data_IF_871391621114
#
_entry.id   IF_871391621114
#
_cell.length_a   1.000
_cell.length_b   1.000
_cell.length_c   1.000
_cell.angle_alpha   90.00
_cell.angle_beta   90.00
_cell.angle_gamma   90.00
#
_symmetry.space_group_name_H-M   'P 1'
#
loop_
_entity.id
_entity.type
_entity.pdbx_description
1 polymer ?
#
# COMPACT_ATOMS: atom_id res chain seq x y z
N UNK A 1 1.71 -21.19 -29.29
CA UNK A 1 1.66 -21.68 -27.66
C UNK A 1 3.42 -21.76 -27.68
N UNK A 2 4.13 -20.97 -26.67
CA UNK A 2 5.35 -20.98 -26.22
C UNK A 2 5.83 -22.03 -25.02
N UNK A 3 6.52 -22.57 -25.35
CA UNK A 3 7.24 -23.75 -24.56
C UNK A 3 8.12 -23.95 -24.20
N UNK A 4 8.92 -24.60 -23.70
CA UNK A 4 10.79 -24.95 -22.90
C UNK A 4 11.20 -25.18 -24.11
N UNK A 5 10.66 -25.65 -25.55
CA UNK A 5 11.54 -26.00 -26.68
C UNK A 5 12.18 -25.01 -27.21
N UNK A 6 11.78 -23.60 -27.06
CA UNK A 6 12.51 -22.19 -27.50
C UNK A 6 12.75 -21.00 -26.54
N UNK A 7 13.18 -21.87 -25.46
CA UNK A 7 14.45 -21.30 -24.30
C UNK A 7 13.66 -20.29 -23.35
N UNK A 8 12.84 -20.10 -23.15
CA UNK A 8 12.21 -18.92 -22.03
C UNK A 8 11.74 -19.58 -20.89
N UNK A 9 12.69 -19.51 -20.03
CA UNK A 9 12.35 -19.86 -18.39
C UNK A 9 11.21 -20.02 -17.99
N UNK A 10 10.40 -18.51 -17.70
CA UNK A 10 9.58 -17.76 -16.93
C UNK A 10 8.86 -16.28 -18.19
N UNK A 11 7.52 -16.80 -18.23
CA UNK A 11 6.95 -15.80 -18.76
C UNK A 11 6.67 -14.69 -17.85
N UNK A 12 7.28 -13.56 -17.59
CA UNK A 12 7.27 -12.39 -17.72
C UNK A 12 6.41 -11.22 -18.09
N UNK A 13 5.47 -11.19 -17.80
CA UNK A 13 4.26 -9.61 -18.25
C UNK A 13 5.02 -8.55 -18.22
N UNK A 14 5.99 -7.46 -18.61
CA UNK A 14 5.78 -6.44 -18.66
C UNK A 14 4.82 -5.36 -18.54
N UNK A 15 3.89 -5.57 -18.60
CA UNK A 15 3.01 -4.84 -18.41
C UNK A 15 2.86 -4.78 -16.58
N UNK A 16 2.91 -6.26 -15.98
CA UNK A 16 2.82 -6.46 -14.71
C UNK A 16 4.03 -5.47 -13.48
N UNK A 17 5.30 -5.99 -14.23
CA UNK A 17 6.69 -5.50 -14.31
C UNK A 17 6.49 -3.74 -14.24
N UNK A 18 5.58 -3.20 -14.82
CA UNK A 18 5.59 -1.73 -15.43
C UNK A 18 4.65 -0.99 -14.08
N UNK A 19 3.63 -2.03 -14.02
CA UNK A 19 2.50 -1.79 -13.18
C UNK A 19 3.10 -1.71 -11.68
N UNK A 20 3.62 -2.76 -11.36
CA UNK A 20 5.18 -2.67 -10.01
C UNK A 20 5.41 -1.27 -10.05
N UNK A 21 6.33 -1.24 -11.25
CA UNK A 21 7.33 -0.05 -11.13
C UNK A 21 6.76 1.28 -10.77
N UNK A 22 5.35 1.27 -11.06
CA UNK A 22 4.52 2.60 -11.14
C UNK A 22 4.07 2.93 -9.37
N UNK A 23 3.82 1.09 -8.57
CA UNK A 23 3.12 1.17 -7.87
C UNK A 23 4.32 1.51 -6.53
N UNK A 24 5.09 0.70 -6.58
CA UNK A 24 6.36 1.23 -5.17
C UNK A 24 6.84 2.49 -5.39
N UNK A 25 6.62 3.58 -6.87
CA UNK A 25 7.55 5.10 -6.50
C UNK A 25 6.46 5.68 -5.81
N UNK A 26 5.64 5.68 -5.35
CA UNK A 26 4.66 6.76 -4.50
C UNK A 26 3.77 6.16 -3.15
N UNK A 27 4.99 5.85 -2.27
CA UNK A 27 4.58 5.48 -0.52
C UNK A 27 4.30 7.19 -0.29
N UNK A 28 3.13 7.71 -0.93
CA UNK A 28 2.98 9.09 -0.26
C UNK A 28 2.02 8.32 0.90
N UNK A 29 2.01 9.45 2.21
CA UNK A 29 1.37 9.14 3.40
C UNK A 29 1.51 7.71 4.36
N UNK A 30 2.50 7.07 3.76
CA UNK A 30 2.86 6.23 4.76
C UNK A 30 4.23 6.25 5.57
N UNK A 31 4.84 5.86 6.58
CA UNK A 31 6.04 5.92 7.60
C UNK A 31 6.53 4.60 6.93
N UNK A 32 7.79 5.02 6.15
CA UNK A 32 8.61 3.84 5.94
C UNK A 32 9.82 4.05 6.72
N UNK A 33 10.48 2.73 7.37
CA UNK A 33 11.61 2.62 7.74
C UNK A 33 12.79 2.73 6.63
N UNK A 34 13.77 3.82 7.25
CA UNK A 34 15.13 3.88 6.18
C UNK A 34 16.04 2.91 6.78
N UNK A 35 16.32 3.71 8.27
CA UNK A 35 17.34 2.61 8.64
C UNK A 35 17.66 2.75 10.28
N UNK A 36 18.16 1.38 10.55
CA UNK A 36 17.94 0.82 12.31
C UNK A 36 19.44 1.14 12.68
N UNK A 37 19.56 2.02 14.04
CA UNK A 37 20.89 1.77 14.66
C UNK A 37 21.02 1.19 15.26
N UNK A 38 21.87 0.08 15.61
CA UNK A 38 21.96 -1.22 15.92
C UNK A 38 22.61 -0.89 17.63
N UNK A 39 22.99 0.00 18.04
CA UNK A 39 23.63 0.41 19.34
C UNK A 39 22.57 1.53 20.05
N UNK A 40 22.03 2.05 19.69
CA UNK A 40 20.87 3.25 20.25
C UNK A 40 19.64 2.25 20.40
N UNK A 41 19.16 1.76 19.56
CA UNK A 41 18.13 1.21 19.47
C UNK A 41 16.98 2.08 19.32
N UNK A 42 17.58 3.27 18.06
CA UNK A 42 16.68 4.12 17.22
C UNK A 42 16.37 3.59 15.59
N UNK A 43 15.75 4.22 15.05
CA UNK A 43 14.97 3.86 13.78
C UNK A 43 15.15 5.36 12.94
N UNK A 44 15.66 5.40 11.67
CA UNK A 44 15.26 6.50 10.76
C UNK A 44 14.40 6.07 9.68
N UNK A 45 13.16 6.76 9.91
CA UNK A 45 11.78 6.33 9.33
C UNK A 45 11.86 8.22 8.29
N UNK A 46 10.79 7.47 7.43
CA UNK A 46 10.59 8.90 6.34
C UNK A 46 8.93 8.92 5.85
N UNK A 47 8.56 9.28 5.67
CA UNK A 47 6.98 10.02 5.21
C UNK A 47 7.08 11.02 4.21
N UNK A 48 6.43 10.52 3.20
CA UNK A 48 6.15 11.80 1.94
C UNK A 48 4.61 12.28 2.35
N UNK A 49 4.31 13.60 2.38
CA UNK A 49 3.09 14.09 2.52
C UNK A 49 1.98 13.98 1.78
N UNK A 50 0.97 13.61 1.73
CA UNK A 50 -0.02 13.64 0.83
C UNK A 50 -0.67 14.73 0.64
N UNK A 51 -0.94 15.07 -0.32
CA UNK A 51 -2.13 16.50 -0.56
C UNK A 51 -3.51 16.00 0.55
N UNK A 52 -3.88 15.49 1.04
CA UNK A 52 -4.75 15.68 2.17
C UNK A 52 -4.14 15.50 3.34
N UNK A 53 -3.17 15.57 3.48
CA UNK A 53 -2.34 15.43 5.13
C UNK A 53 -2.83 16.97 5.82
N UNK A 54 -2.91 16.61 7.26
CA UNK A 54 -3.94 17.56 7.75
C UNK A 54 -2.81 18.71 8.59
N UNK A 55 -1.70 18.40 8.33
CA UNK A 55 -0.62 18.95 9.15
C UNK A 55 0.03 20.26 8.00
N UNK A 56 -0.68 20.07 6.86
CA UNK A 56 -0.61 20.88 5.51
C UNK A 56 -0.42 22.12 5.88
N UNK A 57 0.62 23.13 5.45
CA UNK A 57 0.46 24.38 5.84
C UNK A 57 0.56 24.87 6.97
N UNK A 58 0.76 23.92 8.15
CA UNK A 58 1.57 24.35 9.19
C UNK A 58 2.89 24.36 9.30
N UNK A 59 2.93 25.46 10.66
CA UNK A 59 4.91 25.45 10.47
C UNK A 59 5.23 24.21 11.44
N UNK A 60 6.48 22.81 11.24
CA UNK A 60 6.88 21.84 11.79
C UNK A 60 6.97 21.85 13.37
N UNK A 61 7.44 23.09 13.83
CA UNK A 61 7.28 23.44 15.28
C UNK A 61 6.31 23.86 15.92
N UNK A 62 5.15 23.96 15.36
CA UNK A 62 3.84 24.33 16.01
C UNK A 62 3.05 22.79 16.17
N UNK A 63 3.69 21.92 15.58
CA UNK A 63 3.43 20.57 15.87
C UNK A 63 4.08 19.44 17.08
N UNK A 64 2.69 19.29 17.57
CA UNK A 64 3.37 18.31 19.11
C UNK A 64 3.72 17.38 18.27
N UNK A 65 4.64 16.88 18.20
CA UNK A 65 5.15 15.56 18.08
C UNK A 65 4.86 14.87 19.51
N UNK A 66 4.69 13.18 19.22
CA UNK A 66 4.96 12.38 19.56
C UNK A 66 6.32 12.47 20.51
N UNK A 67 6.28 11.57 21.94
CA UNK A 67 7.16 11.65 23.06
C UNK A 67 8.06 10.51 22.50
N UNK A 68 9.34 11.37 22.17
CA UNK A 68 10.67 10.70 22.22
C UNK A 68 10.41 10.39 20.68
N UNK A 69 9.77 11.27 19.93
CA UNK A 69 9.73 11.32 18.22
C UNK A 69 10.59 12.47 17.87
N UNK A 70 11.77 12.72 17.33
CA UNK A 70 12.38 14.07 16.46
C UNK A 70 12.38 13.92 15.20
N UNK A 71 11.60 14.98 14.78
CA UNK A 71 11.71 15.40 13.33
C UNK A 71 12.81 15.95 13.06
N UNK A 72 13.80 15.32 12.18
CA UNK A 72 14.94 15.52 12.17
C UNK A 72 15.43 16.66 10.80
N UNK A 73 14.68 16.18 9.74
CA UNK A 73 15.00 17.32 8.60
C UNK A 73 12.72 17.24 7.41
N UNK A 74 13.26 18.05 7.23
CA UNK A 74 12.02 17.96 5.99
C UNK A 74 13.15 18.50 4.33
N UNK A 75 12.54 17.43 3.52
CA UNK A 75 13.37 17.68 2.21
C UNK A 75 12.01 18.57 1.04
N UNK A 76 12.40 19.79 1.12
CA UNK A 76 11.56 21.14 0.53
C UNK A 76 11.98 20.92 -0.70
N UNK A 77 11.39 20.79 -2.29
CA UNK A 77 11.94 20.95 -3.37
C UNK A 77 13.08 20.60 -4.05
N UNK A 78 13.70 19.63 -3.67
CA UNK A 78 14.98 18.64 -3.64
C UNK A 78 15.97 18.94 -2.90
N UNK A 79 15.64 19.96 -1.66
CA UNK A 79 16.39 20.40 -0.21
C UNK A 79 16.10 20.39 0.55
N UNK A 80 17.03 19.81 1.74
CA UNK A 80 17.45 19.42 2.71
C UNK A 80 16.92 20.47 3.87
N UNK A 81 16.39 20.78 4.51
CA UNK A 81 16.18 22.12 5.39
C UNK A 81 15.92 21.29 7.19
N UNK A 82 16.80 22.11 8.17
CA UNK A 82 15.85 21.64 9.17
C UNK A 82 14.79 22.23 10.20
N UNK A 83 14.45 21.36 10.45
CA UNK A 83 12.48 21.78 10.89
C UNK A 83 12.53 23.17 10.85
N UNK A 84 13.19 23.94 11.89
CA UNK A 84 12.89 25.46 11.75
C UNK A 84 12.96 26.41 10.62
N UNK A 85 13.76 25.71 10.14
CA UNK A 85 13.86 27.36 8.71
C UNK A 85 12.73 26.39 7.74
N UNK A 86 11.88 25.48 8.11
CA UNK A 86 10.83 25.87 6.86
C UNK A 86 9.62 26.45 7.94
N UNK A 87 9.02 27.11 7.02
CA UNK A 87 8.29 27.75 7.12
C UNK A 87 6.41 27.45 7.40
N UNK A 88 6.30 26.34 6.25
CA UNK A 88 5.00 25.09 6.30
C UNK A 88 5.36 24.66 5.68
N UNK A 89 4.89 23.16 5.81
CA UNK A 89 4.86 21.94 5.28
C UNK A 89 3.66 21.97 4.16
N UNK A 90 4.13 21.61 3.09
CA UNK A 90 3.59 21.30 1.64
C UNK A 90 3.24 19.97 1.28
N UNK A 91 2.46 19.87 0.62
CA UNK A 91 2.44 18.17 -0.13
C UNK A 91 3.65 18.06 -0.74
N UNK A 92 3.80 16.37 -0.41
CA UNK A 92 5.17 15.90 -1.58
C UNK A 92 6.31 16.35 -0.43
N UNK A 93 6.20 17.34 0.91
CA UNK A 93 7.17 17.02 1.55
C UNK A 93 8.01 15.82 1.31
N UNK A 94 8.73 15.90 1.79
CA UNK A 94 9.47 14.40 3.01
C UNK A 94 10.11 14.36 4.36
N UNK A 95 9.30 13.86 5.21
CA UNK A 95 9.71 14.12 6.35
C UNK A 95 10.90 13.15 6.76
N UNK A 96 11.94 13.26 7.41
CA UNK A 96 12.43 12.52 8.08
C UNK A 96 12.69 12.74 9.93
N UNK A 97 12.35 11.31 10.37
CA UNK A 97 11.94 11.34 11.75
C UNK A 97 13.21 10.09 12.55
N UNK A 98 13.32 10.34 13.85
CA UNK A 98 14.12 9.54 14.38
C UNK A 98 12.87 8.99 15.97
N UNK A 99 13.14 7.73 15.67
CA UNK A 99 11.84 7.02 16.73
C UNK A 99 12.91 6.06 17.81
N UNK A 100 12.58 5.34 18.50
CA UNK A 100 13.33 4.08 19.54
C UNK A 100 12.68 3.24 19.01
N UNK A 101 12.60 2.54 18.65
CA UNK A 101 12.56 0.97 17.76
C UNK A 101 11.43 0.29 18.47
N UNK A 102 11.56 0.37 19.77
CA UNK A 102 10.33 -0.32 20.57
C UNK A 102 9.46 0.22 20.84
N UNK A 103 9.14 1.24 20.22
CA UNK A 103 7.64 2.44 20.53
C UNK A 103 7.35 2.47 19.35
N UNK A 104 6.30 1.23 19.15
CA UNK A 104 5.38 1.05 18.15
C UNK A 104 4.51 2.19 18.45
N UNK A 105 4.02 2.20 19.10
CA UNK A 105 3.10 3.31 19.38
C UNK A 105 3.18 4.41 19.43
N UNK A 106 4.67 5.07 19.32
CA UNK A 106 5.20 6.48 18.40
C UNK A 106 4.89 6.37 16.86
N UNK A 107 5.10 5.46 16.70
CA UNK A 107 5.11 5.13 14.67
C UNK A 107 3.67 4.94 13.66
N UNK A 108 2.66 4.49 15.39
CA UNK A 108 1.54 4.66 14.73
C UNK A 108 0.74 6.02 15.10
N UNK A 109 1.33 6.82 16.11
CA UNK A 109 0.45 8.13 16.48
C UNK A 109 1.49 8.92 15.62
N UNK A 110 2.33 8.93 15.21
CA UNK A 110 2.78 9.87 14.04
C UNK A 110 2.14 9.37 12.46
N UNK A 111 2.19 8.58 12.31
CA UNK A 111 1.22 7.94 11.07
C UNK A 111 -0.13 8.78 11.04
N UNK A 112 -0.89 8.45 11.91
CA UNK A 112 -1.98 9.24 11.77
C UNK A 112 -2.13 10.49 12.33
N UNK A 113 -1.01 11.08 13.04
CA UNK A 113 -0.98 12.78 12.81
C UNK A 113 -1.00 12.89 11.63
N UNK A 114 -0.08 12.42 10.52
CA UNK A 114 0.57 12.78 9.43
C UNK A 114 -0.92 12.02 8.17
N UNK A 115 -1.50 11.56 8.26
CA UNK A 115 -2.09 10.81 7.25
C UNK A 115 -3.79 10.89 8.08
N UNK A 116 -4.69 11.46 6.97
CA UNK A 116 -6.12 11.66 6.71
C UNK A 116 -6.36 9.27 7.04
N UNK A 117 -6.20 9.09 8.18
CA UNK A 117 -6.82 7.65 8.31
C UNK A 117 -8.31 7.33 7.28
N UNK A 118 -7.94 6.89 6.17
CA UNK A 118 -9.52 6.22 6.03
C UNK A 118 -8.50 5.05 6.15
N UNK A 119 -9.32 3.86 7.05
CA UNK A 119 -9.39 2.83 7.90
C UNK A 119 -9.04 1.29 7.16
N UNK A 120 -9.45 1.58 5.67
CA UNK A 120 -9.85 1.01 4.80
C UNK A 120 -8.76 0.34 3.45
N UNK A 121 -7.43 0.28 3.37
CA UNK A 121 -6.46 -0.48 2.68
C UNK A 121 -4.96 -0.73 2.91
N UNK A 122 -4.77 -1.65 3.89
CA UNK A 122 -3.62 -1.96 4.20
C UNK A 122 -3.35 -3.07 5.38
N UNK A 123 -4.33 -3.84 5.18
CA UNK A 123 -4.45 -5.31 5.50
C UNK A 123 -4.49 -6.30 4.20
N UNK A 124 -3.40 -6.42 3.69
CA UNK A 124 -3.07 -7.30 2.44
C UNK A 124 -2.18 -8.03 2.28
N UNK A 125 -1.74 -8.71 2.67
CA UNK A 125 -0.36 -9.35 2.55
C UNK A 125 0.51 -9.73 3.12
N UNK A 126 0.37 -10.73 4.14
CA UNK A 126 1.82 -11.65 4.64
C UNK A 126 0.72 -12.62 5.18
N UNK A 127 0.54 -13.83 4.01
CA UNK A 127 -0.48 -15.07 4.43
C UNK A 127 0.81 -16.39 5.07
N UNK A 128 -0.01 -16.58 5.92
CA UNK A 128 0.16 -18.11 6.21
C UNK A 128 1.22 -18.89 5.98
N UNK A 129 1.54 -19.77 6.97
CA UNK A 129 1.97 -21.22 7.63
C UNK A 129 1.45 -20.88 8.60
N UNK A 130 0.45 -22.63 9.18
CA UNK A 130 0.38 -23.51 8.21
C UNK A 130 0.24 -24.76 9.26
N UNK A 131 -0.86 -25.09 9.94
CA UNK A 131 -0.56 -26.32 10.23
C UNK A 131 -2.65 -27.43 9.83
N UNK A 132 -1.81 -28.11 9.74
CA UNK A 132 -3.00 -29.60 8.88
C UNK A 132 -3.37 -30.36 10.02
N UNK A 133 -5.02 -29.90 9.80
CA UNK A 133 -5.60 -31.12 10.65
C UNK A 133 -6.74 -32.19 9.95
N UNK A 134 -5.80 -33.08 10.02
CA UNK A 134 -6.91 -34.38 9.04
C UNK A 134 -7.74 -35.12 10.21
N UNK A 135 -9.38 -35.24 9.58
CA UNK A 135 -9.85 -36.13 10.29
C UNK A 135 -11.26 -35.52 9.47
N UNK A 136 -12.01 -36.83 8.46
CA UNK A 136 -11.94 -38.02 8.32
C UNK A 136 -12.74 -38.48 8.65
N UNK A 137 -13.79 -39.47 7.49
CA UNK A 137 -15.18 -40.38 7.66
C UNK A 137 -16.31 -39.38 8.58
N UNK A 138 -17.68 -40.03 7.24
CA UNK A 138 -18.02 -40.91 6.60
C UNK A 138 -19.52 -40.88 5.66
N UNK A 139 -19.53 -41.51 4.94
CA UNK A 139 -20.65 -41.56 3.90
C UNK A 139 -21.86 -41.00 4.34
N UNK A 140 -23.02 -40.73 3.29
CA UNK A 140 -23.98 -41.53 2.39
C UNK A 140 -25.12 -40.57 1.52
N UNK A 141 -24.91 -41.16 0.06
CA UNK A 141 -26.15 -41.09 -0.56
C UNK A 141 -27.27 -40.85 -0.71
N UNK A 142 -28.01 -40.32 -1.69
CA UNK A 142 -29.47 -39.94 -1.87
C UNK A 142 -29.42 -38.43 -2.60
N UNK A 143 -30.21 -38.08 -3.80
CA UNK A 143 -30.82 -38.68 -4.44
C UNK A 143 -31.70 -37.76 -5.29
N UNK A 144 -31.62 -37.57 -6.92
CA UNK A 144 -32.27 -37.32 -8.02
C UNK A 144 -33.23 -36.09 -7.70
N UNK A 145 -32.82 -34.99 -8.64
CA UNK A 145 -33.99 -34.74 -9.78
C UNK A 145 -33.31 -33.08 -10.46
N UNK A 146 -33.48 -34.16 -11.59
CA UNK A 146 -33.56 -32.79 -12.98
C UNK A 146 -34.60 -32.34 -13.00
N UNK A 147 -34.64 -31.04 -13.29
CA UNK A 147 -35.49 -29.80 -13.61
C UNK A 147 -35.03 -29.33 -14.51
N UNK A 148 -35.34 -29.17 -16.22
CA UNK A 148 -34.95 -28.20 -17.05
C UNK A 148 -35.43 -26.69 -16.95
N UNK A 149 -34.24 -25.64 -17.01
CA UNK A 149 -34.98 -24.11 -17.02
C UNK A 149 -34.00 -23.60 -18.14
N UNK A 150 -35.24 -24.03 -19.29
CA UNK A 150 -35.86 -23.13 -20.57
C UNK A 150 -35.02 -21.64 -20.12
N UNK A 151 -33.93 -21.12 -20.73
CA UNK A 151 -33.85 -19.47 -20.56
C UNK A 151 -33.72 -19.43 -21.66
N UNK A 152 -34.82 -18.94 -23.12
CA UNK A 152 -35.00 -18.31 -23.69
C UNK A 152 -33.39 -16.99 -24.20
N UNK A 153 -32.46 -17.38 -25.24
CA UNK A 153 -31.74 -16.26 -25.94
C UNK A 153 -32.39 -15.79 -26.73
N UNK A 154 -32.79 -14.50 -26.45
CA UNK A 154 -33.44 -13.50 -27.49
C UNK A 154 -31.71 -12.89 -28.06
N UNK A 155 -31.67 -12.92 -29.22
CA UNK A 155 -31.04 -12.49 -29.96
C UNK A 155 -30.87 -11.04 -29.92
N UNK A 156 -30.08 -9.87 -29.69
CA UNK A 156 -30.22 -8.30 -30.26
C UNK A 156 -30.13 -8.27 -31.78
N UNK A 157 -31.28 -7.95 -32.37
CA UNK A 157 -31.53 -7.10 -33.56
C UNK A 157 -30.11 -6.27 -34.13
N UNK A 158 -29.71 -6.72 -35.35
CA UNK A 158 -28.80 -6.00 -36.26
C UNK A 158 -29.48 -5.00 -37.29
N UNK A 159 -29.76 -3.87 -36.95
CA UNK A 159 -30.38 -3.31 -37.87
C UNK A 159 -29.50 -2.45 -38.75
N UNK A 160 -29.87 -3.02 -39.77
CA UNK A 160 -29.17 -2.56 -41.33
C UNK A 160 -29.65 -1.10 -41.38
N UNK A 161 -28.83 -0.01 -41.71
CA UNK A 161 -28.56 0.83 -42.88
C UNK A 161 -27.74 1.02 -43.77
N UNK A 162 -27.76 0.68 -44.95
CA UNK A 162 -27.47 0.63 -46.26
C UNK A 162 -26.83 1.88 -46.72
N UNK A 163 -26.13 2.42 -47.26
CA UNK A 163 -25.65 3.27 -48.47
C UNK A 163 -25.39 4.82 -48.10
N UNK A 164 -24.17 4.78 -48.45
CA UNK A 164 -23.83 5.34 -49.81
C UNK A 164 -22.16 5.23 -50.30
#
# INVERSE_FOLDING_TARGET
MFNESWGVDVPISTPRMMTALVEEALSVGTLVPIFRFNNSHNGLFSIVLSADSPVLGRNPGEIEWPTGVLLTAVMQDGTALAPHLVASLRASDQLLFLFPEQNEEAIAQVGKLLTVTDAADSASAVGGVGSVGVGGTDASETGVEELPVSATQQEPTQVERHGE
#
